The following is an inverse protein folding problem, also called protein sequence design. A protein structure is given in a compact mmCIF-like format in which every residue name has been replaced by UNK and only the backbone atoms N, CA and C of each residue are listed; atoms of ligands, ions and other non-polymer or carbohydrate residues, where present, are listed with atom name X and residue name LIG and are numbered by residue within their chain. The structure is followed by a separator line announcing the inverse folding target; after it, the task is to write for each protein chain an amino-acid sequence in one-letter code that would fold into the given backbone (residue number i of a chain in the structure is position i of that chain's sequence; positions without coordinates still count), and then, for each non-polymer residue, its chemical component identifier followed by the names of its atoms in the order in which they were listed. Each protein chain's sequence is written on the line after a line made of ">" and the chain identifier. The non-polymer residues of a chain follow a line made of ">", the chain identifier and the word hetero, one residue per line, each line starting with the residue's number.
data_IF_114312637419
#
_entry.id   IF_114312637419
#
_cell.length_a   1.000
_cell.length_b   1.000
_cell.length_c   1.000
_cell.angle_alpha   90.00
_cell.angle_beta   90.00
_cell.angle_gamma   90.00
#
_symmetry.space_group_name_H-M   'P 1'
#
loop_
_entity.id
_entity.type
_entity.pdbx_description
1 polymer ?
#
# COMPACT_ATOMS: atom_id res chain seq x y z
N UNK A 1 -23.14 -19.66 22.48
CA UNK A 1 -23.50 -20.27 21.15
C UNK A 1 -23.50 -19.39 20.14
N UNK A 2 -22.32 -19.64 19.07
CA UNK A 2 -21.87 -18.62 17.96
C UNK A 2 -23.08 -19.04 17.31
N UNK A 3 -23.22 -16.93 17.00
CA UNK A 3 -24.31 -16.96 15.72
C UNK A 3 -24.23 -16.57 14.46
N UNK A 4 -23.96 -16.73 13.34
CA UNK A 4 -22.80 -16.68 12.24
C UNK A 4 -23.91 -16.02 11.20
N UNK A 5 -23.44 -14.74 10.55
CA UNK A 5 -24.43 -13.77 9.49
C UNK A 5 -24.58 -14.81 8.63
N UNK A 6 -25.63 -14.45 7.85
CA UNK A 6 -26.88 -15.09 6.64
C UNK A 6 -25.20 -15.89 5.69
N UNK A 7 -24.17 -15.14 5.54
CA UNK A 7 -23.17 -15.15 4.42
C UNK A 7 -21.86 -16.12 4.85
N UNK A 8 -22.24 -16.48 6.15
CA UNK A 8 -20.82 -17.56 6.88
C UNK A 8 -21.79 -18.65 7.53
N UNK A 9 -21.27 -19.61 7.42
CA UNK A 9 -21.58 -21.09 8.25
C UNK A 9 -20.72 -21.74 9.13
N UNK A 10 -21.43 -22.43 10.12
CA UNK A 10 -20.40 -22.47 11.47
C UNK A 10 -19.44 -23.95 10.62
N UNK A 11 -18.44 -23.48 11.90
CA UNK A 11 -17.27 -25.07 11.49
C UNK A 11 -18.30 -26.13 12.27
N UNK A 12 -17.59 -26.95 12.07
CA UNK A 12 -17.75 -28.69 12.59
C UNK A 12 -17.26 -28.34 14.34
N UNK A 13 -16.95 -27.98 14.56
CA UNK A 13 -16.62 -27.51 16.20
C UNK A 13 -17.78 -26.15 16.44
N UNK A 14 -18.22 -25.92 15.66
CA UNK A 14 -19.30 -24.89 16.07
C UNK A 14 -18.83 -23.32 17.01
N UNK A 15 -17.58 -22.84 16.43
CA UNK A 15 -16.83 -21.79 16.98
C UNK A 15 -16.55 -20.89 16.34
N UNK A 16 -16.36 -21.10 15.11
CA UNK A 16 -15.73 -20.61 14.11
C UNK A 16 -17.09 -20.26 12.76
N UNK A 17 -16.92 -18.83 12.45
CA UNK A 17 -17.76 -18.79 10.89
C UNK A 17 -17.25 -18.97 9.62
N UNK A 18 -17.61 -19.49 9.34
CA UNK A 18 -16.73 -19.65 7.71
C UNK A 18 -17.54 -18.82 7.12
N UNK A 19 -16.44 -17.80 6.07
CA UNK A 19 -17.31 -16.98 4.94
C UNK A 19 -17.29 -17.92 3.87
N UNK A 20 -18.85 -18.17 3.35
CA UNK A 20 -19.09 -19.13 2.03
C UNK A 20 -19.58 -18.11 0.72
N UNK A 21 -19.86 -17.10 0.96
CA UNK A 21 -20.22 -15.88 0.28
C UNK A 21 -19.43 -14.72 0.04
N UNK A 22 -18.93 -14.39 -1.12
CA UNK A 22 -18.55 -13.05 -1.88
C UNK A 22 -19.05 -12.36 -2.27
N UNK A 23 -18.76 -10.69 -1.15
CA UNK A 23 -19.33 -10.24 -1.94
C UNK A 23 -19.09 -8.49 -2.02
N UNK A 24 -19.17 -7.23 -2.57
CA UNK A 24 -18.76 -6.24 -3.06
C UNK A 24 -18.19 -5.39 -1.92
N UNK A 25 -17.02 -5.06 -1.45
CA UNK A 25 -16.20 -4.06 -0.36
C UNK A 25 -16.05 -2.47 -1.44
N UNK A 26 -16.46 -2.11 -0.81
CA UNK A 26 -16.91 -0.83 -0.37
C UNK A 26 -16.03 0.27 0.26
N UNK A 27 -15.03 1.15 -0.69
CA UNK A 27 -14.50 2.09 0.22
C UNK A 27 -14.84 3.18 1.29
N UNK A 28 -16.22 3.99 0.85
CA UNK A 28 -16.40 4.68 1.75
C UNK A 28 -17.67 4.25 1.64
N UNK A 29 -18.56 5.42 3.00
CA UNK A 29 -19.91 5.22 3.38
C UNK A 29 -20.04 6.67 3.25
N UNK A 30 -21.08 7.11 2.91
CA UNK A 30 -21.33 8.85 2.43
C UNK A 30 -23.31 8.89 2.44
N UNK A 31 -23.37 9.45 3.65
CA UNK A 31 -25.24 9.58 3.57
C UNK A 31 -25.97 8.25 4.11
N UNK A 32 -25.09 7.34 4.66
CA UNK A 32 -25.48 5.89 4.97
C UNK A 32 -25.53 5.21 3.89
N UNK A 33 -25.17 5.85 2.35
CA UNK A 33 -24.88 4.83 1.33
C UNK A 33 -23.32 4.06 1.19
N UNK A 34 -23.37 2.84 0.49
CA UNK A 34 -21.84 2.81 0.14
C UNK A 34 -21.64 3.34 -1.20
N UNK A 35 -20.16 3.74 -1.12
CA UNK A 35 -19.85 4.70 -2.54
C UNK A 35 -17.93 3.51 -2.53
N UNK A 36 -17.60 4.02 -3.75
CA UNK A 36 -16.47 3.23 -4.64
C UNK A 36 -15.99 1.62 -4.01
N UNK A 37 -16.76 1.26 -5.00
CA UNK A 37 -16.23 -0.33 -5.25
C UNK A 37 -15.31 -0.90 -5.60
N UNK A 38 -14.02 -1.48 -4.34
CA UNK A 38 -12.71 -1.49 -4.76
C UNK A 38 -12.41 -2.74 -5.15
N UNK A 39 -13.29 -3.61 -4.47
CA UNK A 39 -13.63 -5.07 -5.05
C UNK A 39 -15.14 -5.63 -4.75
N UNK A 40 -15.20 -6.54 -6.30
CA UNK A 40 -16.90 -7.06 -6.40
C UNK A 40 -16.70 -8.23 -5.77
N UNK A 41 -15.62 -9.35 -5.19
CA UNK A 41 -15.54 -10.68 -4.97
C UNK A 41 -14.65 -10.94 -3.88
N UNK A 42 -15.07 -10.14 -2.71
CA UNK A 42 -14.27 -10.26 -1.02
C UNK A 42 -14.85 -10.90 -0.23
N UNK A 43 -14.19 -11.75 0.48
CA UNK A 43 -14.89 -12.06 2.05
C UNK A 43 -15.46 -10.94 2.54
N UNK A 44 -16.01 -10.64 3.74
CA UNK A 44 -16.30 -10.03 4.29
C UNK A 44 -15.29 -9.50 5.91
N UNK A 45 -14.78 -10.91 6.21
CA UNK A 45 -13.50 -10.42 7.15
C UNK A 45 -11.98 -10.11 6.14
N UNK A 46 -11.73 -10.16 4.90
CA UNK A 46 -10.76 -9.72 4.09
C UNK A 46 -11.22 -8.15 4.06
N UNK A 47 -12.29 -7.87 3.52
CA UNK A 47 -13.11 -6.50 3.72
C UNK A 47 -13.18 -5.58 4.57
N UNK A 48 -13.37 -6.29 6.11
CA UNK A 48 -13.50 -5.15 6.97
C UNK A 48 -12.41 -5.26 7.73
N UNK A 49 -11.61 -5.89 7.59
CA UNK A 49 -10.12 -5.92 8.29
C UNK A 49 -9.14 -4.97 7.96
N UNK A 50 -9.35 -4.71 6.44
CA UNK A 50 -8.28 -3.96 5.78
C UNK A 50 -8.97 -2.43 5.52
N UNK A 51 -9.32 -2.42 4.16
CA UNK A 51 -9.57 -1.47 3.47
C UNK A 51 -10.92 -1.26 3.17
N UNK A 52 -12.04 -1.64 3.64
CA UNK A 52 -13.03 -1.38 3.55
C UNK A 52 -13.96 -0.93 4.58
N UNK A 53 -14.95 0.25 4.51
CA UNK A 53 -15.50 1.01 5.20
C UNK A 53 -16.86 0.09 5.27
N UNK A 54 -17.56 -0.65 4.03
CA UNK A 54 -18.83 -1.23 4.31
C UNK A 54 -18.91 -2.27 3.02
N UNK A 55 -19.43 -3.71 3.94
CA UNK A 55 -19.32 -5.14 2.75
C UNK A 55 -20.84 -5.62 2.18
N UNK A 56 -21.17 -5.69 0.79
CA UNK A 56 -22.54 -6.41 1.01
C UNK A 56 -23.11 -5.17 -0.52
N UNK A 57 -24.42 -6.04 -0.64
CA UNK A 57 -25.28 -5.32 -1.18
C UNK A 57 -26.60 -5.63 -0.93
N UNK A 58 -27.54 -5.02 -0.18
CA UNK A 58 -27.45 -3.70 0.68
C UNK A 58 -26.00 -3.94 1.48
N UNK A 59 -25.19 -3.07 1.69
CA UNK A 59 -24.11 -2.90 2.84
C UNK A 59 -24.12 -2.84 3.84
N UNK A 60 -23.60 -3.39 4.60
CA UNK A 60 -23.47 -3.26 6.35
C UNK A 60 -21.67 -2.54 6.40
N UNK A 61 -22.15 -1.54 7.23
CA UNK A 61 -20.62 -1.12 7.81
C UNK A 61 -19.61 -2.10 8.58
N UNK A 62 -18.79 -2.04 8.22
CA UNK A 62 -17.81 -2.79 8.46
C UNK A 62 -17.27 -2.53 10.21
N UNK A 63 -17.50 -3.79 10.61
CA UNK A 63 -16.97 -3.66 12.20
C UNK A 63 -15.52 -4.23 12.35
N UNK A 64 -14.56 -3.91 13.00
CA UNK A 64 -13.35 -3.99 13.40
C UNK A 64 -13.35 -5.16 14.09
N UNK A 65 -12.64 -6.08 13.99
CA UNK A 65 -12.47 -7.42 14.89
C UNK A 65 -11.28 -7.10 16.18
N UNK A 66 -12.09 -7.81 17.12
CA UNK A 66 -11.89 -6.40 18.65
C UNK A 66 -10.60 -7.25 19.13
N UNK A 67 -9.81 -8.59 18.04
CA UNK A 67 -8.73 -9.73 18.65
C UNK A 67 -7.66 -8.85 17.38
N UNK A 68 -7.70 -9.15 16.18
CA UNK A 68 -6.74 -8.52 15.32
C UNK A 68 -7.01 -7.19 15.25
N UNK A 69 -5.83 -6.62 14.69
CA UNK A 69 -4.87 -5.12 14.25
C UNK A 69 -5.74 -5.67 12.46
N UNK A 70 -6.17 -4.04 12.46
CA UNK A 70 -6.24 -3.40 10.91
C UNK A 70 -5.14 -4.38 10.36
N UNK A 71 -5.37 -4.78 9.15
CA UNK A 71 -4.71 -5.58 7.91
C UNK A 71 -4.57 -7.05 8.03
N UNK A 72 -5.13 -7.49 9.10
CA UNK A 72 -5.43 -8.85 9.82
C UNK A 72 -6.57 -9.45 9.88
N UNK A 73 -7.19 -10.69 9.35
CA UNK A 73 -8.23 -11.50 9.31
C UNK A 73 -8.21 -12.56 10.64
N UNK A 74 -9.06 -12.59 11.04
CA UNK A 74 -9.19 -13.89 12.05
C UNK A 74 -9.17 -15.04 11.63
N UNK A 75 -8.85 -16.45 11.29
CA UNK A 75 -8.83 -17.20 11.10
C UNK A 75 -9.76 -18.53 12.28
N UNK A 76 -9.23 -18.32 13.45
CA UNK A 76 -9.69 -19.37 14.21
C UNK A 76 -9.25 -18.96 15.74
N UNK A 77 -9.98 -19.03 16.67
CA UNK A 77 -9.83 -18.76 18.36
C UNK A 77 -9.03 -16.80 18.06
N UNK A 78 -7.39 -16.80 18.44
CA UNK A 78 -7.20 -15.62 18.54
C UNK A 78 -5.96 -15.50 17.17
N UNK A 79 -6.04 -16.29 16.77
CA UNK A 79 -4.84 -16.02 15.26
C UNK A 79 -5.30 -15.27 13.92
N UNK A 80 -4.46 -14.39 14.00
CA UNK A 80 -4.89 -13.56 13.05
C UNK A 80 -4.34 -14.14 11.77
N UNK A 81 -4.60 -14.12 10.39
CA UNK A 81 -3.55 -14.21 9.27
C UNK A 81 -3.76 -12.55 8.33
N UNK A 82 -2.77 -11.83 7.99
CA UNK A 82 -2.38 -11.16 7.30
C UNK A 82 -3.29 -11.01 6.12
N UNK A 83 -3.80 -9.77 5.63
CA UNK A 83 -4.77 -9.50 4.83
C UNK A 83 -4.10 -9.07 3.85
N UNK A 84 -3.39 -9.96 2.64
CA UNK A 84 -2.72 -9.56 1.42
C UNK A 84 -3.60 -8.30 0.28
N UNK A 85 -3.77 -6.74 0.70
CA UNK A 85 -4.61 -5.99 0.34
C UNK A 85 -4.79 -5.99 -1.61
N UNK A 86 -3.24 -6.13 -1.87
CA UNK A 86 -2.75 -6.15 -2.86
C UNK A 86 -3.74 -7.37 -4.17
N UNK A 87 -3.63 -8.61 -2.86
CA UNK A 87 -4.27 -9.25 -3.42
C UNK A 87 -6.08 -9.39 -3.83
N UNK A 88 -6.21 -9.11 -2.39
CA UNK A 88 -8.01 -8.52 -1.98
C UNK A 88 -8.62 -7.07 -2.90
N UNK A 89 -7.33 -6.19 -3.41
CA UNK A 89 -8.27 -5.54 -4.07
C UNK A 89 -7.00 -5.08 -5.27
N UNK A 90 -7.66 -5.23 -6.75
CA UNK A 90 -7.06 -4.78 -7.49
C UNK A 90 -6.80 -3.47 -7.73
N UNK A 91 -5.95 -2.78 -8.09
CA UNK A 91 -5.20 -1.74 -8.30
C UNK A 91 -4.85 -1.35 -6.97
N UNK A 92 -5.19 -1.24 -6.18
CA UNK A 92 -5.03 -0.56 -4.66
C UNK A 92 -3.51 -1.01 -4.26
N UNK A 93 -2.63 -1.57 -5.12
CA UNK A 93 -1.14 -1.53 -5.20
C UNK A 93 -0.36 -1.21 -6.62
N UNK A 94 -1.09 -0.30 -7.24
CA UNK A 94 -0.58 0.36 -8.27
C UNK A 94 0.70 0.94 -8.06
N UNK A 95 1.74 0.42 -8.92
CA UNK A 95 3.07 1.47 -9.00
C UNK A 95 3.10 2.85 -9.26
N UNK A 96 3.62 3.81 -9.28
CA UNK A 96 4.34 4.82 -9.88
C UNK A 96 4.85 4.67 -11.11
N UNK A 97 4.83 5.25 -11.92
CA UNK A 97 4.96 4.65 -13.68
C UNK A 97 6.56 4.31 -14.11
N UNK A 98 7.58 4.88 -12.84
CA UNK A 98 8.89 4.46 -12.71
C UNK A 98 9.05 3.41 -11.47
N UNK A 99 8.31 2.85 -11.19
CA UNK A 99 8.51 1.35 -10.57
C UNK A 99 7.24 0.22 -10.97
N UNK A 100 7.47 -0.89 -10.99
CA UNK A 100 7.00 -2.50 -11.00
C UNK A 100 6.68 -2.99 -10.00
N UNK A 101 6.03 -3.84 -9.65
CA UNK A 101 5.65 -5.10 -8.73
C UNK A 101 6.89 -5.55 -8.59
N UNK A 102 7.22 -6.32 -7.48
CA UNK A 102 8.03 -7.46 -7.49
C UNK A 102 6.78 -8.40 -7.70
N UNK A 103 7.71 -9.81 -7.69
CA UNK A 103 7.44 -11.13 -8.51
C UNK A 103 6.32 -11.56 -7.08
N UNK A 104 6.32 -10.97 -6.12
CA UNK A 104 5.34 -11.49 -5.26
C UNK A 104 4.30 -10.33 -5.37
N UNK A 105 4.63 -9.31 -5.76
CA UNK A 105 2.96 -8.48 -6.49
C UNK A 105 2.82 -7.70 -5.17
N UNK A 106 3.33 -7.51 -4.24
CA UNK A 106 3.08 -6.73 -2.99
C UNK A 106 3.85 -5.30 -2.71
N UNK A 107 4.95 -5.44 -3.95
CA UNK A 107 5.41 -3.94 -3.29
C UNK A 107 6.01 -3.78 -4.65
N UNK A 108 6.27 -2.40 -4.68
CA UNK A 108 6.59 -1.40 -5.95
C UNK A 108 8.29 -1.63 -6.02
N UNK A 109 8.77 -1.92 -6.72
CA UNK A 109 9.81 -1.63 -6.85
C UNK A 109 10.53 -0.47 -8.05
N UNK A 110 11.34 0.13 -7.90
CA UNK A 110 11.91 1.43 -8.35
C UNK A 110 12.84 0.91 -10.05
N UNK A 111 12.61 1.09 -11.25
CA UNK A 111 13.02 0.20 -11.85
C UNK A 111 13.66 0.95 -13.23
N UNK A 112 12.96 2.13 -12.82
CA UNK A 112 13.94 3.34 -13.23
C UNK A 112 14.53 4.19 -13.04
N UNK A 113 16.11 4.30 -14.01
CA UNK A 113 17.00 5.39 -13.27
C UNK A 113 16.74 6.54 -14.00
N UNK A 114 17.15 8.11 -13.35
CA UNK A 114 16.73 8.86 -13.92
C UNK A 114 17.68 10.37 -13.33
N UNK A 115 17.84 11.65 -13.60
CA UNK A 115 18.11 12.42 -13.55
C UNK A 115 17.85 12.94 -12.15
N UNK A 116 18.77 13.46 -11.36
CA UNK A 116 18.62 13.94 -9.65
C UNK A 116 19.03 15.54 -10.07
N UNK A 117 18.02 16.32 -9.25
CA UNK A 117 18.29 17.51 -9.51
C UNK A 117 18.14 18.44 -8.17
N UNK A 118 19.20 19.14 -8.41
CA UNK A 118 19.81 19.76 -6.32
C UNK A 118 18.19 20.99 -6.29
N UNK A 119 18.15 21.51 -7.29
CA UNK A 119 17.47 22.63 -6.99
C UNK A 119 16.19 22.78 -7.98
N UNK A 120 14.92 23.61 -7.25
CA UNK A 120 13.96 23.88 -8.23
C UNK A 120 14.20 25.49 -8.19
N UNK A 121 13.71 26.04 -9.12
CA UNK A 121 14.00 27.78 -9.18
C UNK A 121 13.10 27.61 -10.32
N UNK A 122 11.83 28.99 -9.91
CA UNK A 122 10.72 28.99 -10.33
C UNK A 122 10.16 28.32 -11.35
N UNK A 123 9.70 26.75 -11.09
CA UNK A 123 9.24 25.41 -11.37
C UNK A 123 10.09 24.61 -12.48
N UNK A 124 11.40 25.25 -12.55
CA UNK A 124 12.27 24.56 -13.53
C UNK A 124 13.42 23.56 -12.54
N UNK A 125 13.92 22.76 -13.10
CA UNK A 125 15.10 21.89 -12.50
C UNK A 125 16.16 22.55 -12.74
N UNK A 126 16.71 23.06 -11.82
CA UNK A 126 18.62 23.31 -11.88
C UNK A 126 19.46 22.34 -11.43
N UNK A 127 20.41 22.29 -12.09
CA UNK A 127 21.87 21.28 -11.33
C UNK A 127 21.59 20.32 -11.11
N UNK A 128 22.09 19.31 -12.15
CA UNK A 128 21.74 18.07 -12.26
C UNK A 128 23.11 17.91 -11.65
N UNK A 129 23.10 16.65 -10.57
CA UNK A 129 23.72 16.11 -9.43
C UNK A 129 24.31 14.85 -9.44
N UNK A 130 23.18 13.83 -10.28
CA UNK A 130 23.66 12.86 -11.08
C UNK A 130 22.41 12.31 -12.36
N UNK A 131 22.59 12.24 -13.35
CA UNK A 131 21.71 11.42 -14.48
C UNK A 131 21.06 9.94 -14.56
N UNK A 132 21.79 9.13 -13.15
CA UNK A 132 21.37 8.05 -13.37
C UNK A 132 20.87 6.83 -12.34
N UNK A 133 20.22 7.71 -10.95
CA UNK A 133 19.90 7.57 -9.80
C UNK A 133 18.74 6.95 -9.72
N UNK A 134 17.85 5.78 -8.92
CA UNK A 134 16.29 5.98 -8.58
C UNK A 134 15.98 7.08 -7.89
N UNK A 135 14.44 7.17 -7.92
CA UNK A 135 14.10 9.17 -7.31
C UNK A 135 14.08 8.02 -6.09
N UNK A 136 13.61 7.23 -5.08
CA UNK A 136 14.00 6.94 -3.86
C UNK A 136 15.57 7.72 -3.47
N UNK A 137 16.52 6.82 -3.60
CA UNK A 137 17.61 7.29 -3.60
C UNK A 137 18.06 9.21 -3.92
N UNK A 138 17.53 9.81 -4.79
CA UNK A 138 17.49 11.05 -5.05
C UNK A 138 16.54 12.24 -3.99
N UNK A 139 15.62 11.84 -3.37
CA UNK A 139 14.56 12.39 -3.23
C UNK A 139 14.85 11.95 -1.58
N UNK A 140 15.10 10.70 -1.06
CA UNK A 140 15.38 10.95 0.57
C UNK A 140 16.66 11.18 0.90
N UNK A 141 17.55 11.77 -0.01
CA UNK A 141 19.21 12.47 0.12
C UNK A 141 19.46 14.09 -0.19
N UNK A 142 19.45 14.41 -1.32
CA UNK A 142 20.63 15.82 -1.92
C UNK A 142 19.55 16.28 -2.62
N UNK A 143 18.14 15.46 -3.83
CA UNK A 143 17.65 15.67 -4.14
C UNK A 143 16.34 16.40 -4.06
N UNK A 144 16.24 17.69 -4.61
CA UNK A 144 15.04 18.51 -4.57
C UNK A 144 13.71 17.95 -5.90
N UNK A 145 14.61 17.37 -7.08
CA UNK A 145 13.45 16.67 -8.14
C UNK A 145 13.94 15.71 -8.80
N UNK A 146 13.04 14.93 -9.94
CA UNK A 146 14.20 13.83 -10.08
C UNK A 146 13.00 13.59 -11.79
N UNK A 147 13.98 13.13 -12.85
CA UNK A 147 13.16 13.07 -14.26
C UNK A 147 13.38 13.86 -14.51
N UNK A 148 13.33 13.57 -16.03
CA UNK A 148 12.83 14.61 -17.20
C UNK A 148 11.45 14.38 -18.08
N UNK A 149 10.69 15.18 -17.94
CA UNK A 149 9.75 16.43 -17.09
C UNK A 149 10.31 16.06 -15.26
N UNK A 150 11.35 16.61 -14.64
CA UNK A 150 11.03 16.38 -13.45
C UNK A 150 9.47 16.76 -12.63
N UNK A 151 9.81 15.78 -11.51
CA UNK A 151 8.88 15.89 -10.67
C UNK A 151 9.50 16.32 -9.06
N UNK A 152 8.63 17.50 -8.50
CA UNK A 152 9.39 17.62 -7.06
C UNK A 152 9.79 16.21 -6.12
N UNK A 153 10.33 16.53 -5.50
CA UNK A 153 10.91 15.50 -4.62
C UNK A 153 10.02 15.48 -3.47
N UNK A 154 9.24 14.13 -3.18
CA UNK A 154 8.17 13.70 -1.84
C UNK A 154 9.28 13.32 -0.63
N UNK A 155 9.12 13.78 0.47
CA UNK A 155 9.76 12.61 1.44
C UNK A 155 9.33 11.38 1.72
N UNK A 156 9.71 10.53 2.01
CA UNK A 156 9.18 9.71 2.14
C UNK A 156 8.78 9.49 3.45
N UNK A 157 7.72 9.32 4.32
CA UNK A 157 7.17 9.70 5.43
C UNK A 157 7.11 8.16 6.42
N UNK A 158 7.87 7.19 5.94
CA UNK A 158 8.32 6.49 7.41
C UNK A 158 10.04 6.49 7.29
N UNK A 159 10.55 6.37 6.07
CA UNK A 159 12.06 7.17 6.06
C UNK A 159 12.95 8.18 6.81
N UNK A 160 13.84 8.47 7.14
CA UNK A 160 14.01 9.12 7.87
C UNK A 160 15.43 9.71 6.97
N UNK A 161 15.65 10.80 6.63
CA UNK A 161 16.72 11.80 5.50
C UNK A 161 18.22 10.90 5.20
N UNK A 162 18.66 10.44 4.40
CA UNK A 162 19.69 9.39 3.57
C UNK A 162 19.20 8.04 3.74
N UNK A 163 17.93 7.85 4.31
CA UNK A 163 17.46 5.94 4.05
C UNK A 163 16.59 6.09 2.87
N UNK A 164 16.20 4.81 2.57
CA UNK A 164 14.58 4.90 1.59
C UNK A 164 14.77 3.65 1.41
N UNK A 165 13.81 2.92 0.96
CA UNK A 165 12.87 1.35 0.79
C UNK A 165 13.39 1.21 -0.99
N UNK A 166 14.49 1.28 -1.57
CA UNK A 166 15.05 1.17 -3.14
C UNK A 166 14.07 -0.56 -3.25
N UNK A 167 13.86 -1.43 -2.28
CA UNK A 167 13.45 -2.64 -2.59
C UNK A 167 12.33 -3.13 -1.84
N UNK A 168 11.82 -2.72 -1.22
CA UNK A 168 10.52 -2.32 -0.37
C UNK A 168 10.15 -2.17 0.81
N UNK A 169 9.98 -2.19 1.55
CA UNK A 169 9.23 -1.97 3.37
C UNK A 169 10.33 -1.60 4.01
N UNK A 170 11.89 -2.09 3.99
CA UNK A 170 12.76 -1.75 5.16
C UNK A 170 13.50 -0.09 4.32
N UNK A 171 13.76 0.72 5.54
CA UNK A 171 14.58 1.93 4.86
C UNK A 171 16.13 1.08 4.87
N UNK A 172 16.64 1.25 4.06
CA UNK A 172 18.56 0.58 3.81
C UNK A 172 18.80 2.68 3.99
N UNK A 173 20.14 2.45 4.37
CA UNK A 173 21.13 3.83 4.30
C UNK A 173 21.48 3.71 2.68
N UNK A 174 21.23 5.07 1.83
CA UNK A 174 21.83 5.69 0.71
C UNK A 174 22.71 5.90 0.89
N UNK A 175 24.27 5.55 0.06
CA UNK A 175 25.16 5.93 0.21
C UNK A 175 25.71 7.03 -0.55
N UNK A 176 25.73 7.96 -0.51
CA UNK A 176 25.98 8.74 -0.97
C UNK A 176 27.08 9.23 -1.99
N UNK A 177 28.06 8.90 -1.55
CA UNK A 177 29.63 8.71 -2.04
C UNK A 177 29.69 7.76 -3.33
N UNK A 178 28.42 6.90 -3.24
CA UNK A 178 28.48 5.84 -4.24
C UNK A 178 27.50 6.51 -5.41
N UNK A 179 25.97 6.75 -4.81
CA UNK A 179 25.36 7.22 -5.74
C UNK A 179 25.56 8.65 -6.05
N UNK A 180 26.27 9.64 -5.73
CA UNK A 180 26.47 10.48 -6.19
C UNK A 180 27.65 11.37 -6.39
N UNK A 181 28.12 11.09 -7.50
CA UNK A 181 30.35 11.14 -7.73
C UNK A 181 30.14 12.42 -7.67
N UNK A 182 30.97 13.27 -6.94
CA UNK A 182 31.98 14.30 -6.39
C UNK A 182 31.24 14.92 -5.49
N UNK A 183 30.53 14.40 -4.01
CA UNK A 183 30.05 14.17 -2.91
C UNK A 183 31.07 14.42 -2.00
N UNK A 184 31.79 13.25 -2.12
CA UNK A 184 32.91 12.45 -1.80
C UNK A 184 34.24 12.60 -2.54
#
# INVERSE_FOLDING_TARGET
>A
VCECSPESTLDPTRTICIETVKGTCWQNIVNGRCEININGATLKSQCCSSLGAAWGSPCTPCERDPICQKGYSRIRGTLCEDVNECEVFPGVCECSPESTLDPTRTICIETVKGTCWQNIVNGRCEININGATLKSQCCSSLGAAWGSPCTPCERDPICQKGYSRIRGTLCEDVNECEVFPGVC
#
